data_IF_435777434644
#
_entry.id   IF_435777434644
#
_cell.length_a   1.000
_cell.length_b   1.000
_cell.length_c   1.000
_cell.angle_alpha   90.00
_cell.angle_beta   90.00
_cell.angle_gamma   90.00
#
_symmetry.space_group_name_H-M   'P 1'
#
loop_
_entity.id
_entity.type
_entity.pdbx_description
1 polymer ?
#
# COMPACT_ATOMS: atom_id res chain seq x y z
N UNK A 1 16.97 13.37 -5.46
CA UNK A 1 17.54 13.46 -4.04
C UNK A 1 18.51 14.90 -3.86
N UNK A 2 19.27 15.34 -4.93
CA UNK A 2 20.13 16.35 -4.62
C UNK A 2 19.40 18.08 -4.75
N UNK A 3 17.92 17.70 -5.70
CA UNK A 3 16.54 18.85 -5.53
C UNK A 3 16.54 19.13 -4.28
N UNK A 4 16.30 18.31 -3.07
CA UNK A 4 15.76 18.19 -1.87
C UNK A 4 13.96 18.03 -2.31
N UNK A 5 13.60 19.07 -2.02
CA UNK A 5 12.37 19.61 -1.75
C UNK A 5 11.56 20.57 -2.91
N UNK A 6 12.55 20.96 -3.30
CA UNK A 6 12.09 21.90 -4.10
C UNK A 6 11.60 22.07 -5.75
N UNK A 7 11.43 19.96 -6.24
CA UNK A 7 10.68 20.13 -7.60
C UNK A 7 10.71 18.14 -6.94
N UNK A 8 9.17 17.78 -7.36
CA UNK A 8 8.15 16.74 -6.69
C UNK A 8 7.26 16.34 -8.31
N UNK A 9 7.79 15.27 -8.64
CA UNK A 9 6.99 14.64 -9.58
C UNK A 9 5.73 13.77 -9.18
N UNK A 10 4.20 14.06 -9.66
CA UNK A 10 3.32 13.62 -9.13
C UNK A 10 2.00 13.20 -10.58
N UNK A 11 1.89 11.80 -10.57
CA UNK A 11 1.66 11.16 -11.46
C UNK A 11 2.24 10.34 -12.28
N UNK A 12 3.87 10.38 -11.68
CA UNK A 12 4.49 9.51 -12.66
C UNK A 12 4.62 7.78 -12.53
N UNK A 13 4.24 7.47 -10.83
CA UNK A 13 4.18 6.24 -10.71
C UNK A 13 3.04 5.60 -11.24
N UNK A 14 3.36 4.61 -12.40
CA UNK A 14 2.53 3.93 -12.94
C UNK A 14 2.28 2.45 -12.53
N UNK A 15 1.19 2.38 -11.44
CA UNK A 15 0.68 1.17 -10.89
C UNK A 15 0.49 -0.21 -11.90
N UNK A 16 1.10 -1.16 -11.99
CA UNK A 16 1.30 -1.87 -12.25
C UNK A 16 -0.37 -3.20 -12.31
N UNK A 17 -1.30 -3.07 -11.20
CA UNK A 17 -2.63 -3.13 -10.98
C UNK A 17 -3.01 -2.10 -10.14
N UNK A 18 -4.09 -1.51 -10.39
CA UNK A 18 -5.05 -0.84 -9.67
C UNK A 18 -4.83 0.89 -10.41
N UNK A 19 -5.67 1.68 -10.07
CA UNK A 19 -5.76 3.19 -10.60
C UNK A 19 -4.97 3.65 -10.06
N UNK A 20 -4.60 5.05 -11.25
CA UNK A 20 -3.61 6.28 -11.27
C UNK A 20 -3.99 7.14 -10.24
N UNK A 21 -5.70 7.65 -10.10
CA UNK A 21 -6.21 8.74 -9.26
C UNK A 21 -6.19 8.66 -7.90
N UNK A 22 -6.05 7.55 -7.71
CA UNK A 22 -5.40 6.94 -6.01
C UNK A 22 -4.15 7.89 -5.84
N UNK A 23 -3.92 6.99 -6.33
CA UNK A 23 -1.45 7.29 -6.57
C UNK A 23 -1.79 8.76 -6.27
N UNK A 24 -2.44 9.90 -7.56
CA UNK A 24 -2.00 11.20 -7.55
C UNK A 24 -2.66 11.14 -6.07
N UNK A 25 -3.69 11.26 -5.83
CA UNK A 25 -4.32 11.98 -4.63
C UNK A 25 -3.40 11.67 -3.31
N UNK A 26 -2.78 10.62 -3.28
CA UNK A 26 -1.84 10.25 -1.98
C UNK A 26 -0.51 11.28 -2.16
N UNK A 27 -0.48 11.31 -3.16
CA UNK A 27 1.18 11.92 -3.76
C UNK A 27 0.36 13.69 -3.35
N UNK A 28 -0.31 13.83 -4.09
CA UNK A 28 -0.73 15.27 -3.61
C UNK A 28 -1.14 15.49 -2.10
N UNK A 29 -1.27 15.02 -1.30
CA UNK A 29 -1.81 14.93 -0.11
C UNK A 29 0.06 15.04 0.75
N UNK A 30 0.69 14.14 0.31
CA UNK A 30 2.00 13.84 0.92
C UNK A 30 2.75 15.32 0.91
N UNK A 31 2.77 15.59 -0.35
CA UNK A 31 3.68 16.96 -0.73
C UNK A 31 2.99 18.31 -0.36
N UNK A 32 1.12 18.45 0.27
CA UNK A 32 0.45 19.42 0.94
C UNK A 32 1.20 19.46 2.19
N UNK A 33 1.68 18.05 3.15
CA UNK A 33 2.29 17.90 4.05
C UNK A 33 3.78 18.60 4.03
N UNK A 34 4.61 18.23 2.95
CA UNK A 34 6.12 18.69 2.91
C UNK A 34 6.09 20.28 2.54
N UNK A 35 5.07 20.89 1.84
CA UNK A 35 4.72 22.18 2.11
C UNK A 35 4.06 23.33 3.02
N UNK A 36 4.05 21.79 3.88
CA UNK A 36 3.35 22.89 4.94
C UNK A 36 4.27 22.48 6.71
N UNK A 37 5.23 22.18 6.12
CA UNK A 37 6.49 21.48 7.06
C UNK A 37 5.46 21.09 8.76
N UNK A 38 4.56 20.08 8.32
CA UNK A 38 4.42 18.82 8.48
C UNK A 38 5.30 17.93 8.46
N UNK A 39 5.78 17.83 7.55
CA UNK A 39 6.20 16.02 6.70
C UNK A 39 7.90 16.93 6.17
N UNK A 40 8.82 15.92 6.49
CA UNK A 40 10.38 16.55 6.01
C UNK A 40 10.79 15.05 5.12
N UNK A 41 11.36 15.61 4.41
CA UNK A 41 12.34 14.56 3.66
C UNK A 41 13.12 13.97 4.34
N UNK A 42 13.71 12.89 4.15
CA UNK A 42 14.82 11.59 5.06
C UNK A 42 16.26 12.32 4.52
N UNK A 43 17.21 12.06 5.40
CA UNK A 43 18.55 12.74 4.48
C UNK A 43 18.34 11.72 2.87
N UNK A 44 19.34 12.51 2.15
CA UNK A 44 20.57 12.31 1.15
C UNK A 44 20.44 10.54 0.83
N UNK A 45 21.58 9.96 1.92
CA UNK A 45 21.62 8.70 2.37
C UNK A 45 20.63 7.81 2.10
N UNK A 46 19.30 8.44 3.21
CA UNK A 46 18.15 7.38 3.05
C UNK A 46 17.75 7.39 2.31
N UNK A 47 17.03 8.29 1.60
CA UNK A 47 16.78 8.36 0.37
C UNK A 47 17.54 7.65 -0.77
N UNK A 48 18.52 7.73 -1.38
CA UNK A 48 19.07 6.70 -1.79
C UNK A 48 19.61 5.05 -1.77
N UNK A 49 19.28 5.07 -0.05
CA UNK A 49 19.35 3.61 0.19
C UNK A 49 17.39 2.93 0.08
N UNK A 50 16.84 3.68 -0.20
CA UNK A 50 15.70 3.71 -0.48
C UNK A 50 15.01 3.03 -1.54
N UNK A 51 15.92 4.11 -2.18
CA UNK A 51 15.55 4.11 -3.86
C UNK A 51 16.22 2.44 -4.49
N UNK A 52 17.64 2.48 -3.84
CA UNK A 52 18.05 0.67 -4.24
C UNK A 52 17.07 -0.20 -3.90
N UNK A 53 16.55 -0.30 -2.75
CA UNK A 53 16.16 -1.53 -1.95
C UNK A 53 14.57 -1.51 -2.93
N UNK A 54 13.94 -0.29 -3.04
CA UNK A 54 12.66 -0.28 -4.26
C UNK A 54 13.25 -0.89 -5.59
N UNK A 55 14.16 -0.71 -6.15
CA UNK A 55 14.88 -0.72 -7.23
C UNK A 55 14.84 -2.66 -7.39
N UNK A 56 15.38 -2.96 -5.91
CA UNK A 56 15.79 -4.28 -6.12
C UNK A 56 14.15 -5.15 -5.83
N UNK A 57 13.96 -4.67 -5.30
CA UNK A 57 12.10 -5.32 -4.95
C UNK A 57 11.27 -5.26 -6.26
N UNK A 58 11.50 -4.10 -7.14
CA UNK A 58 10.74 -4.10 -8.19
C UNK A 58 11.50 -4.83 -9.72
N UNK A 59 12.79 -5.38 -9.57
CA UNK A 59 13.16 -6.37 -10.30
C UNK A 59 12.95 -7.75 -9.79
N UNK A 60 12.56 -7.90 -8.34
CA UNK A 60 12.28 -9.52 -8.10
C UNK A 60 10.68 -9.73 -8.32
N UNK A 61 9.79 -8.46 -8.39
CA UNK A 61 8.35 -8.69 -8.40
C UNK A 61 7.91 -8.86 -9.76
N UNK A 62 8.88 -8.17 -10.98
CA UNK A 62 8.37 -7.79 -11.92
C UNK A 62 9.43 -8.30 -13.29
N UNK A 63 8.49 -8.85 -14.42
CA UNK A 63 10.02 -9.31 -15.25
C UNK A 63 10.58 -8.21 -15.95
N UNK A 64 11.96 -8.67 -15.97
CA UNK A 64 12.56 -7.52 -16.97
C UNK A 64 12.08 -7.09 -17.74
N UNK A 65 11.12 -7.64 -18.94
CA UNK A 65 10.37 -6.83 -20.34
C UNK A 65 9.94 -5.74 -19.15
N UNK A 66 8.81 -6.18 -18.70
CA UNK A 66 8.04 -5.23 -18.29
C UNK A 66 8.69 -3.82 -17.70
N UNK A 67 9.90 -3.74 -16.69
CA UNK A 67 10.43 -3.03 -16.15
C UNK A 67 11.36 -2.27 -17.29
N UNK A 68 11.67 -2.89 -18.03
CA UNK A 68 12.47 -2.13 -18.87
C UNK A 68 11.60 -1.30 -19.95
N UNK A 69 10.09 -1.88 -20.11
CA UNK A 69 9.35 -1.51 -21.11
C UNK A 69 8.72 -0.21 -20.31
N UNK A 70 8.73 -0.37 -19.03
CA UNK A 70 7.79 0.79 -18.23
C UNK A 70 8.92 1.39 -16.97
N UNK A 71 9.45 1.92 -17.17
CA UNK A 71 10.38 2.84 -16.04
C UNK A 71 9.85 2.89 -14.81
N UNK A 72 8.58 3.49 -14.93
CA UNK A 72 7.69 4.28 -13.57
C UNK A 72 6.46 3.10 -13.29
N UNK A 73 7.09 1.71 -13.79
CA UNK A 73 6.01 0.77 -13.09
C UNK A 73 6.40 0.65 -12.03
N UNK A 74 5.32 0.76 -11.01
CA UNK A 74 5.36 0.39 -9.58
C UNK A 74 4.03 -0.47 -8.76
N UNK A 75 4.36 -1.35 -7.74
CA UNK A 75 3.56 -1.78 -7.33
C UNK A 75 2.58 -1.57 -6.25
N UNK A 76 1.50 -1.39 -6.75
CA UNK A 76 -0.17 -0.01 -6.00
C UNK A 76 -0.36 -0.19 -4.07
N UNK A 77 -0.06 -1.47 -3.96
CA UNK A 77 -0.41 -2.08 -2.79
C UNK A 77 0.65 -1.79 -1.64
N UNK A 78 1.95 -1.99 -2.35
CA UNK A 78 3.41 -1.35 -1.48
C UNK A 78 3.50 0.21 -1.72
N UNK A 79 3.53 1.00 -2.62
CA UNK A 79 3.41 2.37 -2.50
C UNK A 79 2.57 3.16 -2.06
N UNK A 80 1.00 2.71 -2.33
CA UNK A 80 -0.11 3.35 -1.43
C UNK A 80 0.43 3.27 0.20
N UNK A 81 0.34 1.95 0.38
CA UNK A 81 0.66 1.66 1.90
C UNK A 81 2.08 2.53 2.99
N UNK A 82 3.17 2.44 1.51
CA UNK A 82 4.45 3.16 2.08
C UNK A 82 3.95 4.70 2.37
N UNK A 83 3.03 5.48 1.23
CA UNK A 83 2.70 6.68 1.33
C UNK A 83 1.50 7.04 2.62
N UNK A 84 1.07 5.83 2.63
CA UNK A 84 -0.22 6.05 3.89
C UNK A 84 0.40 6.15 4.90
N UNK A 85 1.86 5.33 5.33
CA UNK A 85 2.51 5.37 6.69
C UNK A 85 3.10 7.17 6.57
N UNK A 86 3.71 7.39 5.38
CA UNK A 86 4.29 8.26 5.73
C UNK A 86 3.20 10.11 5.75
N UNK A 87 1.91 9.68 5.39
CA UNK A 87 0.98 10.48 5.57
C UNK A 87 0.35 10.49 7.01
N UNK A 88 0.59 8.82 7.51
CA UNK A 88 -0.16 9.02 8.89
C UNK A 88 -1.82 8.26 8.99
N UNK A 89 -2.29 8.24 7.41
CA UNK A 89 -3.57 7.82 7.30
C UNK A 89 -3.73 6.04 7.04
N UNK A 90 -2.82 5.34 7.32
CA UNK A 90 -2.48 4.03 6.85
C UNK A 90 -3.70 3.59 8.16
N UNK A 91 -5.31 2.97 8.11
CA UNK A 91 -5.54 2.68 8.72
C UNK A 91 -5.22 1.44 10.08
N UNK A 92 -5.24 1.07 10.96
CA UNK A 92 -4.64 0.19 11.73
C UNK A 92 -5.96 -1.35 11.97
N UNK A 93 -4.89 -2.15 11.39
CA UNK A 93 -5.84 -3.19 11.27
C UNK A 93 -6.21 -3.71 12.51
N UNK A 94 -5.37 -4.06 13.42
CA UNK A 94 -5.49 -4.58 14.62
C UNK A 94 -6.53 -3.96 15.30
N UNK A 95 -6.10 -2.45 15.41
CA UNK A 95 -7.53 -1.59 16.59
C UNK A 95 -8.78 -2.22 15.88
N UNK A 96 -9.17 -2.32 14.61
CA UNK A 96 -10.10 -1.96 14.06
C UNK A 96 -11.04 -3.34 13.87
N UNK A 97 -10.09 -4.45 14.08
CA UNK A 97 -10.20 -5.85 14.32
C UNK A 97 -11.06 -5.87 15.72
N UNK A 98 -10.94 -5.61 16.81
CA UNK A 98 -11.41 -5.51 17.74
C UNK A 98 -12.32 -3.94 18.06
N UNK A 99 -13.07 -3.38 17.35
CA UNK A 99 -13.26 -1.90 18.02
C UNK A 99 -14.85 -2.74 16.51
N UNK A 100 -14.06 -2.65 15.28
CA UNK A 100 -15.16 -3.07 14.29
C UNK A 100 -14.80 -4.09 13.38
N UNK A 101 -15.40 -5.31 13.67
CA UNK A 101 -14.96 -6.50 13.22
C UNK A 101 -15.63 -6.80 11.52
N UNK A 102 -16.90 -6.15 11.47
CA UNK A 102 -17.60 -5.99 10.09
C UNK A 102 -16.74 -5.06 9.14
N UNK A 103 -16.07 -3.75 9.56
CA UNK A 103 -15.06 -3.25 8.62
C UNK A 103 -13.77 -3.87 8.85
N UNK A 104 -13.10 -4.40 9.63
CA UNK A 104 -12.03 -5.18 9.08
C UNK A 104 -12.16 -6.27 8.32
N UNK A 105 -13.38 -6.65 8.27
CA UNK A 105 -13.70 -7.95 7.27
C UNK A 105 -13.54 -7.48 5.85
N UNK A 106 -14.69 -6.34 5.83
CA UNK A 106 -14.36 -5.65 4.56
C UNK A 106 -13.15 -4.85 3.79
N UNK A 107 -12.06 -4.30 5.20
CA UNK A 107 -10.91 -4.22 4.96
C UNK A 107 -9.94 -5.25 4.17
N UNK A 108 -10.00 -6.39 4.99
CA UNK A 108 -9.35 -7.51 4.69
C UNK A 108 -9.47 -8.36 3.26
N UNK A 109 -10.71 -8.54 3.56
CA UNK A 109 -11.45 -9.09 2.17
C UNK A 109 -12.31 -8.75 0.87
N UNK A 110 -12.20 -7.57 1.17
CA UNK A 110 -12.98 -6.38 -0.28
C UNK A 110 -11.86 -5.62 -1.14
N UNK A 111 -12.74 -5.04 -1.74
CA UNK A 111 -11.90 -4.13 -2.68
C UNK A 111 -11.11 -3.14 -2.20
N UNK A 112 -9.97 -2.76 -2.09
CA UNK A 112 -9.17 -2.09 -1.95
C UNK A 112 -9.32 -0.34 -2.60
N UNK A 113 -10.06 0.77 -1.70
CA UNK A 113 -10.88 1.43 -1.98
C UNK A 113 -10.19 3.31 -1.44
N UNK A 114 -9.86 4.07 -2.23
CA UNK A 114 -9.57 5.37 -1.43
C UNK A 114 -10.28 5.88 -0.14
N UNK A 115 -11.30 5.16 -0.13
CA UNK A 115 -12.00 5.17 1.38
C UNK A 115 -10.94 5.29 2.55
N UNK A 116 -10.84 4.17 2.32
CA UNK A 116 -9.62 3.11 3.38
C UNK A 116 -8.45 4.45 4.13
N UNK A 117 -7.90 5.30 3.13
CA UNK A 117 -6.82 6.46 3.24
C UNK A 117 -7.93 7.57 3.93
N UNK A 118 -9.15 7.02 3.85
CA UNK A 118 -9.85 8.56 4.68
C UNK A 118 -10.71 7.96 6.23
N UNK A 119 -10.46 6.71 6.47
CA UNK A 119 -10.94 6.60 8.06
C UNK A 119 -9.89 7.12 8.55
N UNK A 120 -8.71 7.72 8.68
CA UNK A 120 -7.92 7.52 10.08
C UNK A 120 -6.57 9.01 8.98
N UNK A 121 -6.35 9.71 10.05
CA UNK A 121 -4.74 10.50 10.22
C UNK A 121 -5.77 11.55 9.27
N UNK A 122 -4.77 12.45 8.35
CA UNK A 122 -5.23 14.07 8.68
C UNK A 122 -6.62 14.22 7.32
N UNK A 123 -7.39 15.29 7.51
CA UNK A 123 -8.42 15.34 6.31
C UNK A 123 -9.53 13.64 6.63
N UNK A 124 -9.48 13.38 7.65
CA UNK A 124 -10.50 11.87 7.70
C UNK A 124 -11.89 12.35 7.71
N UNK A 125 -12.94 11.57 7.15
CA UNK A 125 -13.73 11.47 7.09
C UNK A 125 -14.49 9.83 7.28
N UNK A 126 -14.21 9.48 8.71
CA UNK A 126 -14.18 8.14 9.25
C UNK A 126 -15.86 7.32 8.66
N UNK A 127 -16.87 8.46 9.09
CA UNK A 127 -18.25 8.31 8.81
C UNK A 127 -18.83 7.62 7.66
N UNK A 128 -18.22 8.72 6.60
CA UNK A 128 -17.96 8.42 5.75
C UNK A 128 -17.57 7.70 4.82
N UNK A 129 -15.98 7.15 5.01
CA UNK A 129 -15.46 6.05 4.88
C UNK A 129 -15.50 5.00 4.97
N UNK A 130 -16.20 4.67 5.86
CA UNK A 130 -17.06 3.57 6.65
C UNK A 130 -18.39 3.05 5.98
N UNK A 131 -18.88 4.02 5.75
CA UNK A 131 -19.96 3.64 4.76
C UNK A 131 -19.94 3.62 3.62
N UNK A 132 -19.07 4.16 2.92
CA UNK A 132 -18.78 3.28 1.29
C UNK A 132 -18.22 2.61 1.44
N UNK A 133 -17.03 2.06 2.42
CA UNK A 133 -16.54 0.70 2.48
C UNK A 133 -17.55 -0.79 2.53
N UNK A 134 -18.79 -0.12 3.68
CA UNK A 134 -19.35 -1.57 4.19
C UNK A 134 -20.60 -1.22 2.76
N UNK A 135 -21.37 -0.16 2.33
CA UNK A 135 -21.90 -0.57 0.97
C UNK A 135 -20.90 -0.78 -0.26
N UNK A 136 -19.65 -1.26 -0.25
CA UNK A 136 -19.12 -2.03 -1.26
C UNK A 136 -19.34 -3.44 -2.05
N UNK A 137 -19.64 -3.28 -2.81
CA UNK A 137 -20.11 -4.80 -3.24
C UNK A 137 -18.66 -5.68 -3.01
N UNK A 138 -19.14 -6.95 -2.90
CA UNK A 138 -18.05 -7.65 -2.35
C UNK A 138 -17.30 -8.41 -3.93
N UNK A 139 -15.86 -7.89 -3.63
CA UNK A 139 -15.20 -8.79 -5.35
C UNK A 139 -15.92 -10.28 -5.03
N UNK A 140 -16.30 -10.36 -6.37
CA UNK A 140 -16.44 -11.89 -6.77
C UNK A 140 -15.31 -12.51 -7.41
N UNK A 141 -14.51 -12.83 -5.94
CA UNK A 141 -13.66 -14.04 -6.18
C UNK A 141 -14.24 -14.90 -5.97
N UNK A 142 -14.00 -16.24 -6.23
CA UNK A 142 -14.10 -17.86 -5.72
C UNK A 142 -13.64 -17.58 -4.23
N UNK A 143 -14.36 -17.23 -3.48
CA UNK A 143 -14.31 -17.19 -2.00
C UNK A 143 -13.59 -18.28 -1.37
N UNK A 144 -14.54 -19.47 -2.09
CA UNK A 144 -14.27 -20.73 -1.58
C UNK A 144 -12.77 -21.38 -1.24
N UNK A 145 -12.04 -20.57 -2.91
CA UNK A 145 -11.33 -21.74 -2.99
C UNK A 145 -9.98 -21.43 -2.65
N UNK A 146 -9.92 -19.10 -2.66
CA UNK A 146 -9.11 -18.88 -1.90
C UNK A 146 -8.96 -18.66 -0.03
N UNK A 147 -10.29 -19.21 0.24
CA UNK A 147 -10.47 -19.37 1.71
C UNK A 147 -9.45 -20.30 2.47
N UNK A 148 -10.25 -21.87 1.41
CA UNK A 148 -9.46 -23.05 1.42
C UNK A 148 -8.16 -22.75 1.16
N UNK A 149 -7.62 -22.24 0.45
CA UNK A 149 -5.99 -22.06 -0.20
C UNK A 149 -5.58 -21.38 1.00
N UNK A 150 -6.11 -20.00 1.69
CA UNK A 150 -5.37 -19.70 3.23
C UNK A 150 -5.04 -20.62 4.23
N UNK A 151 -6.48 -21.24 4.06
CA UNK A 151 -6.41 -22.45 5.08
C UNK A 151 -5.26 -23.61 4.67
N UNK A 152 -5.41 -23.81 4.07
CA UNK A 152 -4.66 -25.17 3.27
C UNK A 152 -3.09 -24.77 3.39
N UNK A 153 -2.52 -23.27 3.45
CA UNK A 153 -1.28 -22.68 3.05
C UNK A 153 -1.01 -22.30 4.46
N UNK A 154 -1.73 -22.14 5.45
CA UNK A 154 -2.09 -21.90 6.75
C UNK A 154 -1.40 -23.18 7.50
N UNK A 155 -1.79 -24.13 7.36
CA UNK A 155 -2.23 -25.76 7.44
C UNK A 155 -0.11 -26.30 7.32
N UNK A 156 -0.22 -25.51 6.33
CA UNK A 156 1.36 -26.27 5.62
C UNK A 156 1.96 -25.28 5.90
N UNK A 157 2.40 -24.12 6.54
CA UNK A 157 2.92 -23.41 7.24
C UNK A 157 3.23 -23.89 8.35
N UNK A 158 2.26 -24.02 8.98
CA UNK A 158 2.41 -24.77 10.22
C UNK A 158 3.24 -26.19 10.58
N UNK A 159 2.77 -26.88 9.78
CA UNK A 159 3.28 -28.02 9.66
C UNK A 159 4.81 -28.72 9.04
N UNK A 160 5.14 -27.79 7.46
CA UNK A 160 6.15 -27.43 6.97
C UNK A 160 7.14 -26.70 7.47
N UNK A 161 6.76 -25.24 7.63
CA UNK A 161 7.59 -24.19 7.77
C UNK A 161 7.87 -23.45 6.26
N UNK A 162 6.89 -23.50 5.41
CA UNK A 162 7.14 -22.58 3.95
C UNK A 162 7.44 -21.50 4.18
N UNK A 163 8.66 -21.41 3.71
CA UNK A 163 8.99 -19.78 3.82
C UNK A 163 8.77 -18.70 2.84
N UNK A 164 7.78 -19.26 1.79
CA UNK A 164 6.99 -18.71 0.43
C UNK A 164 6.49 -17.07 0.99
N UNK A 165 6.12 -16.95 2.15
CA UNK A 165 5.18 -15.75 2.71
C UNK A 165 5.71 -15.20 3.90
N UNK A 166 7.09 -15.02 3.88
CA UNK A 166 7.88 -14.16 4.53
C UNK A 166 7.16 -12.82 3.69
N UNK A 167 6.97 -11.59 4.79
CA UNK A 167 6.73 -10.13 4.39
C UNK A 167 7.86 -10.00 3.35
N UNK A 168 7.77 -8.64 2.55
CA UNK A 168 9.18 -8.04 2.13
C UNK A 168 9.98 -7.52 2.77
N UNK A 169 9.57 -7.49 4.36
CA UNK A 169 10.04 -6.87 5.20
C UNK A 169 11.12 -7.84 5.78
N UNK A 170 10.92 -9.22 6.05
CA UNK A 170 11.81 -10.27 6.80
C UNK A 170 13.07 -10.74 5.92
N UNK A 171 12.69 -10.74 4.53
CA UNK A 171 14.04 -10.55 3.40
C UNK A 171 15.43 -9.67 3.82
N UNK A 172 15.87 -9.82 4.28
CA UNK A 172 17.52 -9.51 4.44
C UNK A 172 17.96 -8.65 2.74
N UNK A 173 17.11 -7.96 2.41
CA UNK A 173 17.88 -7.41 1.32
C UNK A 173 19.17 -6.25 1.36
#
# INVERSE_FOLDING_TARGET
PDIGDELIWIGFARPSLGAVPPVIELQARWFALLCSNKCKLPTKTVMLQEIQKYVKYLKWQFTPARINRITTLTDYLIYTDDLSRIIGCRPNFVKIFFTDPKLWLKLMCGALMNAHYRLTGPHSKPKEARRIILEAKWVKQPNFLYLFMLICYAFWWLIFGIESCKPASWYQL
#
